data_IF_390791820695
#
_entry.id   IF_390791820695
#
_cell.length_a   1.000
_cell.length_b   1.000
_cell.length_c   1.000
_cell.angle_alpha   90.00
_cell.angle_beta   90.00
_cell.angle_gamma   90.00
#
_symmetry.space_group_name_H-M   'P 1'
#
loop_
_entity.id
_entity.type
_entity.pdbx_description
1 polymer ?
#
# COMPACT_ATOMS: atom_id res chain seq x y z
N UNK A 1 5.60 0.65 -3.38
CA UNK A 1 6.19 0.92 -2.45
C UNK A 1 6.56 0.16 -1.23
N UNK A 2 7.81 -0.31 -1.08
CA UNK A 2 8.31 -1.31 0.21
C UNK A 2 7.40 -0.39 1.63
N UNK A 3 7.15 -1.12 2.32
CA UNK A 3 6.87 -0.73 3.80
C UNK A 3 7.58 -0.88 4.77
N UNK A 4 8.24 -0.26 5.76
CA UNK A 4 9.14 -0.43 6.64
C UNK A 4 8.32 -1.52 7.96
N UNK A 5 9.18 -2.62 8.18
CA UNK A 5 8.15 -3.45 9.22
C UNK A 5 7.84 -2.47 10.38
N UNK A 6 6.96 -2.72 11.08
CA UNK A 6 6.39 -2.31 12.24
C UNK A 6 7.28 -2.79 13.45
N UNK A 7 7.73 -1.75 14.12
CA UNK A 7 8.98 -1.85 15.01
C UNK A 7 7.61 -2.50 16.56
N UNK A 8 6.41 -3.03 16.05
CA UNK A 8 5.43 -3.66 16.82
C UNK A 8 5.78 -5.26 17.41
N UNK A 9 7.11 -5.26 18.02
CA UNK A 9 7.72 -6.24 18.70
C UNK A 9 6.50 -6.97 19.76
N UNK A 10 5.72 -7.50 19.32
CA UNK A 10 4.22 -7.30 20.38
C UNK A 10 3.94 -8.66 20.55
N UNK A 11 4.55 -10.02 20.38
CA UNK A 11 4.20 -11.04 20.70
C UNK A 11 3.66 -11.83 22.13
N UNK A 12 3.33 -11.71 22.68
CA UNK A 12 3.15 -12.34 23.50
C UNK A 12 2.66 -13.63 24.46
N UNK A 13 3.85 -14.71 23.47
CA UNK A 13 3.35 -15.99 23.55
C UNK A 13 4.54 -16.69 24.17
N UNK A 14 3.81 -17.20 25.37
CA UNK A 14 4.51 -18.10 26.14
C UNK A 14 4.72 -19.53 25.65
N UNK A 15 5.94 -19.12 25.30
CA UNK A 15 6.71 -21.07 25.22
C UNK A 15 8.08 -20.74 25.99
N UNK A 16 8.45 -21.44 27.05
CA UNK A 16 9.30 -21.81 27.48
C UNK A 16 10.63 -22.36 26.63
N UNK A 17 12.29 -22.08 26.64
CA UNK A 17 12.96 -23.24 25.46
C UNK A 17 14.44 -22.21 25.36
N UNK A 18 14.94 -21.88 26.45
CA UNK A 18 16.04 -21.51 26.05
C UNK A 18 16.16 -20.93 24.46
N UNK A 19 16.39 -19.25 24.44
CA UNK A 19 17.93 -18.49 24.17
C UNK A 19 17.33 -17.41 23.93
N UNK A 20 17.08 -16.29 24.80
CA UNK A 20 17.94 -14.57 24.81
C UNK A 20 16.73 -13.75 24.71
N UNK A 21 15.43 -14.04 25.31
CA UNK A 21 14.57 -12.88 25.81
C UNK A 21 14.97 -11.70 26.43
N UNK A 22 15.49 -10.77 25.34
CA UNK A 22 16.20 -9.44 25.98
C UNK A 22 14.60 -8.54 25.62
N UNK A 23 14.07 -8.31 26.27
CA UNK A 23 12.71 -7.38 26.59
C UNK A 23 13.10 -6.15 25.73
N UNK A 24 12.34 -5.54 24.93
CA UNK A 24 12.74 -4.54 24.46
C UNK A 24 12.54 -3.22 25.25
N UNK A 25 13.78 -2.44 25.48
CA UNK A 25 13.94 -1.44 26.07
C UNK A 25 13.50 -0.18 25.88
N UNK A 26 12.97 0.89 26.45
CA UNK A 26 12.09 2.27 26.61
C UNK A 26 12.68 2.88 24.93
N UNK A 27 14.31 2.58 25.20
CA UNK A 27 15.36 3.29 24.44
C UNK A 27 15.43 3.15 23.38
N UNK A 28 15.16 1.39 22.45
CA UNK A 28 14.93 1.04 21.48
C UNK A 28 13.50 1.32 20.65
N UNK A 29 12.21 1.30 21.42
CA UNK A 29 11.29 1.70 21.21
C UNK A 29 10.79 3.13 20.58
N UNK A 30 11.94 4.25 21.73
CA UNK A 30 11.78 5.73 21.24
C UNK A 30 12.59 5.90 20.23
N UNK A 31 13.56 5.24 19.57
CA UNK A 31 14.47 4.84 18.13
C UNK A 31 13.32 4.45 17.34
N UNK A 32 12.88 3.41 17.53
CA UNK A 32 12.32 2.93 16.38
C UNK A 32 11.14 3.89 15.88
N UNK A 33 10.36 4.28 17.08
CA UNK A 33 9.36 5.43 16.94
C UNK A 33 9.92 6.55 15.87
N UNK A 34 10.95 7.07 16.32
CA UNK A 34 11.78 8.38 15.72
C UNK A 34 12.00 8.20 14.85
N UNK A 35 12.39 6.81 13.98
CA UNK A 35 12.63 6.18 13.20
C UNK A 35 11.34 6.27 11.78
N UNK A 36 10.60 5.59 12.32
CA UNK A 36 9.45 5.30 11.83
C UNK A 36 8.58 6.79 11.65
N UNK A 37 8.72 8.01 12.25
CA UNK A 37 8.06 9.19 12.34
C UNK A 37 8.83 10.26 11.25
N UNK A 38 10.53 10.13 11.20
CA UNK A 38 10.99 10.81 10.18
C UNK A 38 10.68 9.88 8.75
N UNK A 39 10.73 8.81 8.59
CA UNK A 39 10.51 8.13 7.42
C UNK A 39 9.15 8.27 6.77
N UNK A 40 7.87 8.45 7.83
CA UNK A 40 6.68 9.05 7.33
C UNK A 40 6.45 10.64 6.92
N UNK A 41 7.57 11.18 7.18
CA UNK A 41 7.57 12.67 6.46
C UNK A 41 8.35 12.97 5.59
N UNK A 42 9.22 11.61 5.06
CA UNK A 42 9.86 11.89 4.15
C UNK A 42 11.61 12.02 4.62
N UNK A 43 11.73 12.33 5.77
CA UNK A 43 13.27 13.01 5.91
C UNK A 43 14.22 11.53 6.09
N UNK A 44 14.63 11.11 5.01
CA UNK A 44 15.13 9.92 5.06
C UNK A 44 16.69 10.09 6.00
N UNK A 45 16.96 10.67 5.63
CA UNK A 45 18.53 10.78 6.49
C UNK A 45 18.75 11.44 7.89
N UNK A 46 17.60 11.40 8.81
CA UNK A 46 17.23 11.28 9.72
C UNK A 46 16.83 10.18 10.09
N UNK A 47 15.98 9.59 9.46
CA UNK A 47 15.35 7.94 9.64
C UNK A 47 16.81 6.78 9.55
N UNK A 48 17.63 6.90 8.90
CA UNK A 48 18.74 5.97 8.79
C UNK A 48 20.25 6.83 9.86
N UNK A 49 20.32 7.71 10.35
CA UNK A 49 20.66 7.98 12.06
C UNK A 49 19.85 7.49 13.25
N UNK A 50 19.20 7.48 13.11
CA UNK A 50 18.21 6.74 14.38
C UNK A 50 17.99 5.10 14.21
N UNK A 51 17.87 4.66 12.77
CA UNK A 51 18.27 3.24 12.73
C UNK A 51 20.02 2.70 12.82
N UNK A 52 20.70 3.62 12.54
CA UNK A 52 22.09 2.79 12.70
C UNK A 52 22.17 3.35 14.38
N UNK A 53 21.57 3.94 15.24
CA UNK A 53 21.49 3.74 16.45
C UNK A 53 21.43 2.58 17.39
N UNK A 54 19.99 2.64 16.02
CA UNK A 54 19.13 1.38 16.71
C UNK A 54 19.98 -0.17 16.60
N UNK A 55 20.77 -0.07 15.34
CA UNK A 55 21.58 -1.30 14.75
C UNK A 55 22.90 -1.34 15.80
N UNK A 56 23.18 -0.28 16.28
CA UNK A 56 24.28 -0.64 17.37
C UNK A 56 23.99 -0.86 18.54
N UNK A 57 22.63 -1.14 19.00
CA UNK A 57 21.96 -1.74 20.22
C UNK A 57 21.50 -3.24 19.80
N UNK A 58 21.11 -3.59 18.65
CA UNK A 58 20.54 -4.60 17.82
C UNK A 58 21.58 -5.41 16.43
N UNK A 59 22.83 -5.54 16.36
CA UNK A 59 23.56 -5.96 15.58
C UNK A 59 22.93 -6.63 14.70
N UNK A 60 22.25 -7.50 15.07
CA UNK A 60 22.22 -9.12 14.61
C UNK A 60 20.23 -8.86 13.86
N UNK A 61 20.03 -7.84 14.11
CA UNK A 61 18.16 -7.41 14.47
C UNK A 61 18.26 -7.37 12.85
N UNK A 62 17.36 -8.57 11.29
CA UNK A 62 17.35 -8.72 10.31
C UNK A 62 16.37 -7.31 10.13
N UNK A 63 15.31 -6.94 11.10
CA UNK A 63 13.98 -5.80 10.64
C UNK A 63 15.06 -4.55 10.73
N UNK A 64 15.65 -4.83 11.68
CA UNK A 64 16.75 -2.76 11.87
C UNK A 64 17.34 -3.40 10.41
N UNK A 65 18.15 -3.88 9.84
CA UNK A 65 18.63 -4.03 8.86
C UNK A 65 18.26 -3.76 7.20
N UNK A 66 17.04 -4.57 7.29
CA UNK A 66 16.19 -4.58 6.52
C UNK A 66 15.51 -3.02 6.31
N UNK A 67 14.66 -2.51 7.46
CA UNK A 67 14.52 -0.85 7.75
C UNK A 67 15.38 -0.05 7.10
N UNK A 68 16.49 0.02 7.75
CA UNK A 68 17.72 0.47 7.02
C UNK A 68 17.59 0.65 5.27
N UNK A 69 17.63 -0.54 4.65
CA UNK A 69 17.88 -0.52 3.00
C UNK A 69 16.20 0.26 2.37
N UNK A 70 15.77 -0.13 3.13
CA UNK A 70 14.09 0.66 2.89
C UNK A 70 14.65 2.10 2.21
N UNK A 71 14.79 2.29 3.74
CA UNK A 71 15.11 3.87 3.87
C UNK A 71 16.16 4.36 3.13
N UNK A 72 17.19 3.54 2.55
CA UNK A 72 18.35 4.10 1.49
C UNK A 72 17.75 4.11 0.31
N UNK A 73 16.71 2.86 0.05
CA UNK A 73 16.46 2.74 -1.24
C UNK A 73 15.47 4.21 -1.73
N UNK A 74 14.71 4.85 -0.69
CA UNK A 74 13.60 5.60 -0.80
C UNK A 74 14.51 7.40 -1.07
N UNK A 75 15.67 6.84 0.35
CA UNK A 75 16.53 7.95 -0.21
C UNK A 75 17.53 8.47 -1.50
N UNK A 76 17.47 7.30 -2.32
CA UNK A 76 18.30 6.82 -3.29
C UNK A 76 17.46 7.29 -4.64
N UNK A 77 16.06 7.91 -4.14
CA UNK A 77 15.15 7.97 -5.33
C UNK A 77 14.50 6.84 -6.04
N UNK A 78 14.70 5.77 -5.02
CA UNK A 78 14.33 4.24 -5.89
C UNK A 78 15.42 3.81 -6.87
N UNK A 79 16.81 3.80 -6.35
CA UNK A 79 17.99 2.92 -7.27
C UNK A 79 18.23 2.06 -6.97
N UNK A 80 18.33 1.95 -5.67
CA UNK A 80 19.33 0.90 -4.51
C UNK A 80 18.31 -0.44 -4.63
N UNK A 81 18.21 -0.64 -5.63
CA UNK A 81 17.34 -2.16 -5.78
C UNK A 81 17.90 -3.40 -5.53
N UNK A 82 19.24 -3.13 -5.58
CA UNK A 82 20.17 -4.39 -5.80
C UNK A 82 20.55 -4.83 -4.40
N UNK A 83 20.81 -3.49 -3.11
CA UNK A 83 20.66 -3.72 -2.00
C UNK A 83 19.56 -4.18 -1.46
N UNK A 84 18.53 -3.43 -1.12
CA UNK A 84 17.17 -3.97 -0.99
C UNK A 84 16.62 -5.03 -1.19
N UNK A 85 17.10 -5.84 -2.87
CA UNK A 85 17.22 -7.45 -2.45
C UNK A 85 17.82 -8.06 -2.15
N UNK A 86 19.16 -8.14 -1.73
CA UNK A 86 20.25 -8.44 -0.80
C UNK A 86 19.37 -8.15 0.82
N UNK A 87 19.31 -7.57 0.93
CA UNK A 87 19.05 -7.50 2.96
C UNK A 87 17.38 -8.41 3.02
N UNK A 88 16.74 -8.60 1.82
CA UNK A 88 15.55 -9.01 2.10
C UNK A 88 15.51 -10.50 1.52
N UNK A 89 16.55 -10.81 0.67
CA UNK A 89 16.75 -12.46 0.65
C UNK A 89 17.38 -13.03 2.08
N UNK A 90 18.06 -12.19 2.38
CA UNK A 90 18.63 -12.67 3.90
C UNK A 90 18.01 -12.44 4.68
N UNK A 91 17.22 -12.04 5.18
CA UNK A 91 16.08 -11.89 5.91
C UNK A 91 15.18 -13.38 5.49
N UNK A 92 14.96 -13.61 4.51
CA UNK A 92 13.58 -14.33 4.02
C UNK A 92 14.61 -15.60 4.08
N UNK A 93 15.85 -15.93 3.87
CA UNK A 93 16.60 -17.18 4.46
C UNK A 93 16.90 -17.54 5.94
N UNK A 94 16.80 -16.19 6.69
CA UNK A 94 17.06 -16.79 8.35
C UNK A 94 15.46 -17.49 8.75
N UNK A 95 13.85 -16.17 8.15
CA UNK A 95 12.75 -16.66 8.06
C UNK A 95 12.43 -18.61 7.94
N UNK A 96 12.94 -18.54 6.78
CA UNK A 96 12.85 -19.68 6.18
C UNK A 96 13.63 -20.40 7.26
N UNK A 97 14.39 -20.88 7.07
CA UNK A 97 15.19 -21.33 8.45
C UNK A 97 14.95 -21.76 9.12
N UNK A 98 14.20 -20.94 10.07
CA UNK A 98 13.94 -21.23 11.41
C UNK A 98 12.19 -21.74 10.81
N UNK A 99 11.61 -22.24 9.99
CA UNK A 99 10.60 -22.54 9.95
C UNK A 99 10.26 -23.91 8.80
N UNK A 100 10.44 -25.07 8.95
CA UNK A 100 10.25 -25.93 7.88
C UNK A 100 8.69 -26.01 8.08
N UNK A 101 7.46 -25.90 7.91
CA UNK A 101 6.10 -26.26 6.91
C UNK A 101 5.25 -24.49 8.15
N UNK A 102 5.02 -24.39 6.73
CA UNK A 102 4.41 -22.91 6.20
C UNK A 102 3.01 -23.34 6.87
N UNK A 103 2.00 -23.03 8.04
CA UNK A 103 1.08 -23.02 8.08
C UNK A 103 0.73 -21.45 8.18
N UNK A 104 -0.83 -21.32 7.99
CA UNK A 104 -1.34 -19.81 7.77
C UNK A 104 -0.88 -18.73 9.14
N UNK A 105 -0.51 -19.40 10.38
CA UNK A 105 -0.40 -18.17 11.03
C UNK A 105 0.82 -17.53 10.84
N UNK A 106 2.09 -18.04 10.32
CA UNK A 106 2.95 -17.66 9.69
C UNK A 106 2.94 -16.77 8.79
N UNK A 107 2.29 -16.58 7.95
CA UNK A 107 1.95 -15.86 6.41
C UNK A 107 1.10 -14.81 7.54
N UNK A 108 0.84 -14.48 8.38
CA UNK A 108 -0.05 -13.38 9.07
C UNK A 108 1.18 -12.58 9.87
N UNK A 109 1.99 -13.11 9.96
CA UNK A 109 3.23 -13.35 11.24
C UNK A 109 4.30 -12.44 10.32
N UNK A 110 4.57 -13.18 9.28
CA UNK A 110 5.54 -12.63 7.93
C UNK A 110 4.77 -11.52 6.98
N UNK A 111 3.34 -11.21 7.45
CA UNK A 111 3.09 -10.59 6.27
C UNK A 111 3.43 -9.23 5.27
N UNK A 112 4.31 -8.37 6.10
CA UNK A 112 4.70 -6.92 5.79
C UNK A 112 6.09 -7.84 5.12
N UNK A 113 6.91 -8.51 5.15
CA UNK A 113 8.04 -9.63 5.07
C UNK A 113 7.33 -9.70 3.39
N UNK A 114 6.39 -9.95 3.28
CA UNK A 114 6.19 -10.77 1.76
C UNK A 114 5.34 -10.20 1.02
N UNK A 115 4.81 -8.86 1.61
CA UNK A 115 4.38 -7.57 0.97
C UNK A 115 5.62 -6.94 0.28
N UNK A 116 6.43 -7.01 1.28
CA UNK A 116 7.83 -6.44 0.36
C UNK A 116 8.33 -7.17 -0.76
N UNK A 117 8.59 -8.38 -0.94
CA UNK A 117 9.22 -9.15 -1.51
C UNK A 117 8.34 -9.04 -2.36
N UNK A 118 7.00 -9.12 -2.54
CA UNK A 118 6.06 -8.43 -3.92
C UNK A 118 6.43 -7.25 -4.08
N UNK A 119 6.55 -6.28 -3.90
CA UNK A 119 6.76 -5.11 -4.52
C UNK A 119 8.10 -5.03 -4.81
N UNK A 120 9.47 -5.55 -4.68
CA UNK A 120 10.45 -6.06 -5.17
C UNK A 120 10.54 -6.98 -6.24
N UNK A 121 9.64 -7.28 -6.73
CA UNK A 121 8.73 -8.49 -7.85
C UNK A 121 8.61 -8.15 -8.75
N UNK A 122 7.48 -6.49 -8.51
CA UNK A 122 7.10 -5.43 -9.59
C UNK A 122 8.00 -4.55 -10.03
N UNK A 123 9.00 -4.87 -9.22
CA UNK A 123 10.51 -3.48 -9.65
C UNK A 123 11.14 -4.39 -10.47
N UNK A 124 11.18 -5.78 -10.48
CA UNK A 124 12.17 -6.53 -11.49
C UNK A 124 10.61 -7.00 -12.95
N UNK A 125 10.27 -6.69 -12.36
CA UNK A 125 8.51 -6.97 -14.06
C UNK A 125 8.44 -7.93 -13.26
N UNK A 126 8.72 -8.96 -12.30
CA UNK A 126 8.13 -10.16 -12.44
C UNK A 126 6.19 -10.70 -11.99
N UNK A 127 5.87 -9.61 -12.70
CA UNK A 127 4.25 -10.03 -11.89
C UNK A 127 3.69 -11.25 -11.32
N UNK A 128 3.50 -11.71 -12.23
CA UNK A 128 3.06 -13.62 -12.00
C UNK A 128 3.84 -14.30 -10.84
N UNK A 129 4.98 -13.78 -10.43
CA UNK A 129 5.71 -14.47 -9.19
C UNK A 129 5.02 -13.33 -8.13
N UNK A 130 5.57 -11.97 -8.05
CA UNK A 130 4.61 -11.02 -7.64
C UNK A 130 2.65 -11.58 -6.83
N UNK A 131 2.19 -11.70 -8.27
CA UNK A 131 0.65 -12.34 -7.82
C UNK A 131 0.23 -13.10 -7.43
N UNK A 132 1.20 -14.32 -6.95
CA UNK A 132 1.28 -15.51 -6.20
C UNK A 132 1.68 -15.36 -4.68
N UNK A 133 2.26 -14.34 -4.85
CA UNK A 133 2.48 -13.75 -3.11
C UNK A 133 1.90 -13.45 -2.93
N UNK A 134 1.04 -12.32 -3.11
CA UNK A 134 -0.17 -11.26 -2.72
C UNK A 134 -1.49 -11.93 -2.68
N UNK A 135 -1.65 -13.11 -3.34
CA UNK A 135 -2.84 -13.51 -3.80
C UNK A 135 -3.10 -14.81 -2.19
N UNK A 136 -1.72 -15.36 -1.54
CA UNK A 136 -1.61 -15.90 -0.68
C UNK A 136 -1.80 -14.95 0.39
N UNK A 137 -1.17 -13.86 0.75
CA UNK A 137 -1.51 -12.67 1.54
C UNK A 137 -2.88 -12.28 1.20
N UNK A 138 -3.45 -12.12 0.70
CA UNK A 138 -4.71 -11.77 0.28
C UNK A 138 -6.24 -13.46 0.87
N UNK A 139 -5.51 -14.00 0.48
CA UNK A 139 -6.28 -15.35 1.63
C UNK A 139 -6.30 -15.09 2.83
N UNK A 140 -5.66 -14.23 3.85
CA UNK A 140 -5.39 -14.45 5.15
C UNK A 140 -5.81 -12.93 5.36
N UNK A 141 -6.35 -12.04 4.62
CA UNK A 141 -6.61 -10.24 4.67
C UNK A 141 -6.92 -9.72 5.89
N UNK A 142 -8.29 -10.99 6.50
CA UNK A 142 -9.01 -10.41 7.57
C UNK A 142 -8.32 -9.99 8.78
N UNK A 143 -7.16 -11.09 9.52
CA UNK A 143 -6.46 -10.55 10.37
C UNK A 143 -5.37 -9.37 10.64
N UNK A 144 -5.13 -8.81 9.15
CA UNK A 144 -4.34 -7.93 8.92
C UNK A 144 -5.37 -6.49 9.84
N UNK A 145 -4.61 -5.37 9.73
CA UNK A 145 -4.83 -4.29 9.80
C UNK A 145 -5.47 -3.16 8.89
N UNK A 146 -6.12 -2.30 8.87
CA UNK A 146 -6.82 -1.85 7.76
C UNK A 146 -6.09 -1.34 7.14
N UNK A 147 -4.90 -0.62 7.39
CA UNK A 147 -4.28 -0.03 6.46
C UNK A 147 -3.11 -1.03 5.63
N UNK A 148 -2.91 -1.83 6.33
CA UNK A 148 -2.31 -2.62 5.37
C UNK A 148 -2.90 -4.04 4.66
N UNK A 149 -4.42 -4.22 5.07
CA UNK A 149 -5.02 -4.60 4.10
C UNK A 149 -5.24 -4.25 2.92
N UNK A 150 -5.46 -2.56 2.89
CA UNK A 150 -5.58 -1.62 1.98
C UNK A 150 -4.43 -1.97 0.76
N UNK A 151 -3.26 -2.06 1.39
CA UNK A 151 -2.33 -2.01 0.49
C UNK A 151 -2.01 -3.26 -0.22
N UNK A 152 -2.06 -4.24 0.52
CA UNK A 152 -2.40 -5.66 -0.29
C UNK A 152 -3.08 -5.12 -1.25
N UNK A 153 -4.56 -4.92 -0.63
CA UNK A 153 -5.49 -5.15 -1.93
C UNK A 153 -5.43 -4.57 -3.49
N UNK A 154 -4.68 -3.06 -3.36
CA UNK A 154 -4.62 -2.15 -4.20
C UNK A 154 -3.34 -3.02 -4.74
N UNK A 155 -2.01 -3.68 -4.77
CA UNK A 155 -1.16 -4.03 -5.11
C UNK A 155 -1.21 -5.18 -5.69
N UNK A 156 -2.36 -5.65 -5.26
CA UNK A 156 -3.21 -7.00 -6.20
C UNK A 156 -3.68 -6.37 -7.13
N UNK A 157 -4.51 -5.79 -7.05
CA UNK A 157 -5.36 -5.04 -8.36
C UNK A 157 -4.35 -4.10 -9.25
N UNK A 158 -3.53 -3.84 -9.01
CA UNK A 158 -2.32 -3.04 -9.87
C UNK A 158 -1.87 -4.41 -10.83
N UNK A 159 -1.57 -5.43 -10.05
CA UNK A 159 -0.43 -6.44 -10.79
C UNK A 159 -1.90 -7.03 -11.40
N UNK A 160 -3.06 -7.77 -11.25
CA UNK A 160 -3.99 -8.10 -12.37
C UNK A 160 -4.18 -6.82 -13.56
N UNK A 161 -4.22 -5.66 -13.48
CA UNK A 161 -4.49 -4.85 -14.52
C UNK A 161 -3.09 -4.39 -15.50
N UNK A 162 -1.98 -4.64 -14.61
CA UNK A 162 -0.58 -4.87 -15.56
C UNK A 162 -0.55 -6.27 -16.23
N UNK A 163 -0.70 -7.26 -15.74
CA UNK A 163 -1.41 -8.62 -16.15
C UNK A 163 -1.99 -9.30 -17.34
N UNK A 164 -3.37 -7.85 -17.95
CA UNK A 164 -4.17 -8.12 -18.48
C UNK A 164 -5.62 -8.87 -17.65
N UNK A 165 -5.40 -8.93 -16.65
CA UNK A 165 -6.48 -10.11 -15.88
C UNK A 165 -7.58 -9.51 -15.38
N UNK A 166 -8.42 -8.14 -16.00
CA UNK A 166 -8.91 -7.49 -15.15
C UNK A 166 -10.46 -7.79 -14.93
N UNK A 167 -10.76 -9.22 -15.11
CA UNK A 167 -12.14 -9.88 -14.05
C UNK A 167 -11.80 -10.39 -13.17
N UNK A 168 -10.61 -10.08 -12.57
CA UNK A 168 -10.32 -10.94 -11.21
C UNK A 168 -10.19 -9.52 -10.24
N UNK A 169 -9.70 -8.49 -10.98
CA UNK A 169 -10.05 -7.14 -10.09
C UNK A 169 -11.08 -6.75 -9.84
N UNK A 170 -12.09 -6.88 -10.62
CA UNK A 170 -13.42 -5.86 -10.07
C UNK A 170 -14.46 -6.80 -8.85
N UNK A 171 -14.13 -8.38 -8.33
CA UNK A 171 -14.67 -8.54 -7.33
C UNK A 171 -13.81 -7.67 -5.93
N UNK A 172 -12.50 -7.54 -6.43
CA UNK A 172 -11.56 -6.90 -5.36
C UNK A 172 -12.19 -5.98 -4.79
N UNK A 173 -12.22 -4.93 -6.18
CA UNK A 173 -12.93 -3.65 -5.72
C UNK A 173 -14.47 -3.26 -4.91
N UNK A 174 -14.94 -4.27 -5.26
CA UNK A 174 -16.53 -4.30 -4.36
C UNK A 174 -16.42 -4.83 -2.83
N UNK A 175 -15.37 -5.30 -2.64
CA UNK A 175 -14.90 -5.77 -1.10
C UNK A 175 -14.36 -4.41 -0.80
N UNK A 176 -13.07 -3.99 -1.40
CA UNK A 176 -13.11 -2.72 -0.89
C UNK A 176 -13.52 -1.44 -0.24
N UNK A 177 -14.91 -1.47 -1.60
CA UNK A 177 -16.38 -0.77 -1.31
C UNK A 177 -17.13 -0.83 -0.31
N UNK A 178 -17.38 -2.45 0.04
CA UNK A 178 -17.64 -2.69 1.64
C UNK A 178 -16.47 -2.11 2.65
N UNK A 179 -15.52 -2.42 2.65
CA UNK A 179 -14.78 -1.67 3.76
C UNK A 179 -14.69 -0.62 4.24
N UNK A 180 -14.60 0.34 2.82
CA UNK A 180 -14.62 1.18 3.02
C UNK A 180 -15.50 2.95 3.59
N UNK A 181 -16.99 1.41 3.56
CA UNK A 181 -18.22 1.93 3.73
C UNK A 181 -18.90 1.95 4.90
N UNK A 182 -18.33 0.84 6.06
CA UNK A 182 -18.54 0.59 7.48
C UNK A 182 -18.03 1.67 8.62
N UNK A 183 -17.39 2.67 7.88
CA UNK A 183 -16.97 3.48 8.30
C UNK A 183 -17.66 4.98 8.18
N UNK A 184 -19.47 4.02 7.94
CA UNK A 184 -19.67 5.80 7.60
C UNK A 184 -21.54 5.13 7.57
N UNK A 185 -21.71 4.62 8.45
CA UNK A 185 -23.41 4.30 8.17
C UNK A 185 -23.76 4.03 9.57
N UNK A 186 -23.62 4.87 10.63
CA UNK A 186 -24.82 4.41 11.55
C UNK A 186 -25.16 5.89 12.47
N UNK A 187 -25.51 7.07 11.90
CA UNK A 187 -26.73 7.67 12.18
C UNK A 187 -27.47 8.59 10.89
N UNK A 188 -28.15 7.75 10.67
CA UNK A 188 -29.61 8.47 10.64
C UNK A 188 -31.13 8.21 10.96
N UNK A 189 -31.22 8.64 12.23
CA UNK A 189 -32.26 8.67 13.04
C UNK A 189 -32.09 9.69 13.70
N UNK A 190 -32.94 10.88 14.08
CA UNK A 190 -32.43 12.06 14.98
C UNK A 190 -32.80 11.96 16.40
N UNK A 191 -32.08 12.79 17.30
CA UNK A 191 -32.66 13.84 18.38
C UNK A 191 -31.31 14.99 18.51
N UNK A 192 -31.75 16.06 18.41
CA UNK A 192 -30.32 16.84 18.92
C UNK A 192 -30.10 16.51 20.52
N UNK A 193 -28.87 16.73 20.39
CA UNK A 193 -28.22 17.02 21.96
C UNK A 193 -26.62 17.16 22.10
N UNK A 194 -26.33 18.39 22.47
CA UNK A 194 -24.62 19.10 22.55
C UNK A 194 -24.23 17.51 22.95
N UNK A 195 -23.01 17.41 22.71
CA UNK A 195 -21.59 17.59 23.39
C UNK A 195 -20.64 18.08 22.32
N UNK A 196 -19.97 18.94 22.79
CA UNK A 196 -18.79 19.54 21.72
C UNK A 196 -17.29 18.59 22.53
N UNK A 197 -16.47 18.71 21.04
CA UNK A 197 -15.09 18.45 21.30
C UNK A 197 -14.64 17.00 20.75
N UNK A 198 -14.49 16.93 19.26
CA UNK A 198 -13.56 16.44 18.45
C UNK A 198 -13.53 16.14 17.54
N UNK A 199 -13.24 17.44 16.27
CA UNK A 199 -13.07 18.07 15.73
C UNK A 199 -11.72 17.43 14.53
N UNK A 200 -11.06 17.29 15.38
CA UNK A 200 -9.65 16.55 14.54
C UNK A 200 -9.22 15.32 14.16
N UNK A 201 -9.80 14.22 14.64
CA UNK A 201 -9.69 12.99 14.22
C UNK A 201 -10.58 12.61 12.93
N UNK A 202 -12.12 12.97 13.03
CA UNK A 202 -12.92 12.75 12.19
C UNK A 202 -13.19 13.29 10.75
N UNK A 203 -12.30 14.34 10.52
CA UNK A 203 -11.45 14.71 9.57
C UNK A 203 -10.55 14.44 8.88
N UNK A 204 -9.56 13.41 9.22
CA UNK A 204 -8.77 13.10 8.46
C UNK A 204 -9.35 11.60 8.04
N UNK A 205 -10.09 10.90 8.54
CA UNK A 205 -10.54 9.19 8.91
C UNK A 205 -11.77 9.78 7.60
N UNK A 206 -12.66 10.75 7.42
CA UNK A 206 -13.37 10.88 6.07
C UNK A 206 -12.75 11.21 4.71
N UNK A 207 -12.00 12.38 4.80
CA UNK A 207 -10.74 12.58 4.17
C UNK A 207 -9.62 11.41 3.03
N UNK A 208 -9.49 10.16 4.38
CA UNK A 208 -8.80 9.61 3.27
C UNK A 208 -9.84 8.51 2.92
N UNK A 209 -10.90 8.45 3.39
CA UNK A 209 -12.00 7.36 2.97
C UNK A 209 -12.47 7.70 1.68
N UNK A 210 -12.77 9.36 1.52
CA UNK A 210 -12.87 10.10 -0.10
C UNK A 210 -11.90 9.90 -1.14
N UNK A 211 -10.31 9.84 -0.40
CA UNK A 211 -9.65 9.52 -1.71
C UNK A 211 -9.53 7.88 -1.76
N UNK A 212 -9.69 7.09 -1.01
CA UNK A 212 -9.51 5.56 -1.21
C UNK A 212 -10.93 5.47 -2.29
N UNK A 213 -11.95 6.03 -1.85
CA UNK A 213 -13.12 6.10 -2.77
C UNK A 213 -12.76 6.12 -4.23
N UNK A 214 -12.60 7.55 -4.49
CA UNK A 214 -12.08 7.90 -5.76
C UNK A 214 -10.93 6.96 -5.89
N UNK A 215 -10.19 6.40 -5.80
CA UNK A 215 -9.34 5.88 -6.62
C UNK A 215 -9.96 4.38 -6.91
N UNK A 216 -10.85 3.43 -6.42
CA UNK A 216 -11.51 2.74 -6.65
C UNK A 216 -12.36 2.69 -7.73
N UNK A 217 -12.55 4.16 -7.78
CA UNK A 217 -13.79 4.74 -9.12
C UNK A 217 -12.65 4.28 -10.67
N UNK A 218 -11.52 4.88 -10.04
CA UNK A 218 -10.85 4.77 -10.80
C UNK A 218 -9.85 3.44 -11.87
N UNK A 219 -9.87 2.55 -10.46
CA UNK A 219 -9.52 1.39 -10.65
C UNK A 219 -10.68 0.51 -11.82
N UNK A 220 -11.81 0.98 -11.24
CA UNK A 220 -12.78 0.19 -12.18
C UNK A 220 -12.72 1.18 -13.31
N UNK A 221 -12.86 2.18 -14.07
CA UNK A 221 -12.64 2.59 -15.46
C UNK A 221 -11.29 1.94 -16.08
N UNK A 222 -9.81 1.65 -15.53
CA UNK A 222 -9.00 0.92 -15.70
C UNK A 222 -9.24 -0.18 -16.40
N UNK A 223 -10.20 -1.32 -15.33
CA UNK A 223 -10.79 -2.39 -15.85
C UNK A 223 -11.91 -2.61 -16.51
N UNK A 224 -13.03 -1.50 -16.65
CA UNK A 224 -13.59 -1.56 -17.63
C UNK A 224 -13.34 -1.16 -18.95
N UNK A 225 -12.02 -0.01 -19.63
CA UNK A 225 -11.29 -0.13 -20.55
C UNK A 225 -10.70 -0.86 -21.02
N UNK A 226 -9.93 -1.94 -19.89
CA UNK A 226 -9.41 -3.18 -20.89
C UNK A 226 -10.45 -4.09 -20.83
N UNK A 227 -11.26 -4.03 -20.37
CA UNK A 227 -12.32 -5.08 -20.80
C UNK A 227 -13.13 -5.11 -22.05
N UNK A 228 -13.20 -3.65 -22.41
CA UNK A 228 -13.20 -3.12 -23.61
C UNK A 228 -15.51 -2.85 -23.28
N UNK A 229 -15.54 -2.58 -22.10
CA UNK A 229 -16.78 -2.40 -21.52
C UNK A 229 -17.41 -0.99 -21.77
N UNK A 230 -17.69 -0.51 -22.59
CA UNK A 230 -17.81 1.18 -22.63
C UNK A 230 -19.23 1.39 -22.12
N UNK A 231 -19.83 0.95 -21.82
CA UNK A 231 -20.82 1.18 -21.02
C UNK A 231 -21.40 1.27 -19.47
N UNK A 232 -20.38 0.48 -18.72
CA UNK A 232 -20.04 0.54 -17.84
C UNK A 232 -18.60 1.49 -17.25
N UNK A 233 -17.76 1.50 -18.50
CA UNK A 233 -16.75 2.65 -18.18
C UNK A 233 -17.38 3.81 -18.04
N UNK A 234 -18.46 4.23 -19.47
CA UNK A 234 -18.94 5.57 -19.29
C UNK A 234 -19.64 6.04 -17.89
N UNK A 235 -20.11 5.29 -17.37
CA UNK A 235 -21.06 5.59 -16.12
C UNK A 235 -20.17 5.45 -15.05
N UNK A 236 -18.69 4.76 -15.05
CA UNK A 236 -17.71 4.84 -14.03
C UNK A 236 -17.22 6.32 -14.15
N UNK A 237 -16.66 6.23 -15.45
CA UNK A 237 -15.58 7.76 -15.54
C UNK A 237 -16.60 8.93 -15.14
N UNK A 238 -18.31 8.90 -14.69
CA UNK A 238 -18.95 10.11 -14.17
C UNK A 238 -18.31 10.13 -12.85
N UNK A 239 -18.71 9.08 -11.97
CA UNK A 239 -18.14 8.23 -10.76
C UNK A 239 -16.78 9.36 -10.35
N UNK A 240 -16.00 8.79 -11.51
CA UNK A 240 -14.62 9.63 -10.99
C UNK A 240 -14.75 10.99 -11.11
N UNK A 241 -15.40 11.45 -12.31
CA UNK A 241 -15.22 12.85 -12.49
C UNK A 241 -16.31 13.74 -11.34
N UNK A 242 -16.93 13.14 -10.85
CA UNK A 242 -17.68 13.61 -9.68
C UNK A 242 -16.74 13.58 -7.97
N UNK A 243 -16.13 12.63 -8.07
CA UNK A 243 -15.14 12.29 -6.86
C UNK A 243 -13.97 13.27 -6.64
N UNK A 244 -13.10 13.39 -7.82
CA UNK A 244 -12.15 13.95 -8.50
C UNK A 244 -11.71 14.98 -9.79
N UNK A 245 -12.59 15.08 -9.62
CA UNK A 245 -12.90 16.52 -10.48
C UNK A 245 -12.15 16.41 -12.15
N UNK A 246 -11.44 17.87 -12.48
CA UNK A 246 -10.56 17.35 -13.41
C UNK A 246 -9.00 16.88 -13.00
N UNK A 247 -8.77 16.26 -12.31
CA UNK A 247 -7.35 15.50 -11.62
C UNK A 247 -6.81 14.85 -13.15
N UNK A 248 -5.68 15.09 -12.69
CA UNK A 248 -4.73 14.19 -14.02
C UNK A 248 -5.26 12.92 -13.85
N UNK A 249 -5.25 11.78 -13.54
CA UNK A 249 -5.99 10.67 -13.19
C UNK A 249 -7.23 10.43 -14.17
N UNK A 250 -8.12 11.73 -13.62
CA UNK A 250 -9.57 11.47 -14.35
C UNK A 250 -9.48 11.84 -15.80
N UNK A 251 -8.75 13.23 -15.80
CA UNK A 251 -8.48 13.68 -17.17
C UNK A 251 -7.46 12.12 -18.51
N UNK A 252 -6.87 11.49 -17.95
CA UNK A 252 -6.29 10.53 -18.44
C UNK A 252 -7.37 9.38 -18.83
N UNK A 253 -7.82 8.94 -17.99
CA UNK A 253 -8.76 8.21 -17.94
C UNK A 253 -10.18 8.35 -19.04
N UNK A 254 -10.52 9.42 -19.02
CA UNK A 254 -11.56 10.13 -19.80
C UNK A 254 -11.22 10.11 -21.27
N UNK A 255 -9.91 10.47 -21.30
CA UNK A 255 -9.47 10.53 -22.51
C UNK A 255 -9.40 9.20 -23.65
N UNK A 256 -8.76 8.41 -22.92
CA UNK A 256 -8.42 7.18 -23.13
C UNK A 256 -9.97 6.48 -23.41
N UNK A 257 -10.86 6.81 -22.22
CA UNK A 257 -12.39 6.28 -23.14
C UNK A 257 -12.72 6.44 -24.29
N UNK A 258 -12.34 8.19 -24.55
CA UNK A 258 -13.04 8.91 -26.00
C UNK A 258 -11.94 8.18 -27.28
N UNK A 259 -10.34 7.78 -26.80
CA UNK A 259 -10.12 7.33 -27.57
C UNK A 259 -10.36 5.90 -28.23
N UNK A 260 -10.80 5.07 -27.27
CA UNK A 260 -11.51 3.51 -27.50
C UNK A 260 -12.63 3.68 -28.15
N UNK A 261 -13.55 4.99 -28.44
CA UNK A 261 -14.93 5.37 -29.30
C UNK A 261 -14.59 5.76 -30.87
N UNK A 262 -12.92 6.12 -30.94
CA UNK A 262 -12.59 6.93 -32.16
C UNK A 262 -12.99 8.52 -32.22
N UNK A 263 -12.85 9.23 -30.87
CA UNK A 263 -13.10 10.01 -31.14
C UNK A 263 -11.46 10.92 -30.86
N UNK A 264 -10.69 10.42 -31.50
CA UNK A 264 -9.22 10.89 -31.30
C UNK A 264 -9.15 13.10 -30.99
N UNK A 265 -9.67 13.20 -31.60
CA UNK A 265 -9.63 14.97 -31.43
C UNK A 265 -10.01 15.46 -29.98
N UNK A 266 -10.86 14.71 -29.87
CA UNK A 266 -11.42 15.02 -28.69
C UNK A 266 -10.40 14.23 -27.29
N UNK A 267 -10.08 12.98 -27.05
CA UNK A 267 -9.03 12.59 -26.83
C UNK A 267 -7.71 13.65 -26.43
N UNK A 268 -7.31 13.95 -27.57
CA UNK A 268 -5.95 14.48 -27.33
C UNK A 268 -6.24 15.98 -26.56
N UNK A 269 -7.85 16.82 -27.20
CA UNK A 269 -8.24 18.25 -26.00
C UNK A 269 -8.12 18.09 -24.78
N UNK A 270 -8.19 16.32 -24.11
CA UNK A 270 -8.52 16.31 -22.85
C UNK A 270 -7.12 16.13 -22.47
N UNK A 271 -6.27 15.33 -22.69
CA UNK A 271 -4.96 15.17 -22.70
C UNK A 271 -4.33 16.56 -22.35
N UNK A 272 -4.16 17.14 -23.60
CA UNK A 272 -3.62 18.86 -23.43
C UNK A 272 -4.10 19.62 -22.08
N UNK A 273 -5.52 18.82 -21.91
CA UNK A 273 -5.92 19.94 -20.07
C UNK A 273 -5.66 19.30 -19.14
N UNK A 274 -4.28 18.35 -19.06
CA UNK A 274 -3.80 18.14 -17.55
C UNK A 274 -2.76 18.64 -18.03
N UNK A 275 -2.71 19.29 -16.73
CA UNK A 275 -1.63 20.06 -16.43
C UNK A 275 -0.12 19.11 -15.64
N UNK A 276 0.27 18.74 -16.77
CA UNK A 276 1.33 17.79 -16.17
C UNK A 276 2.95 18.39 -15.25
N UNK A 277 2.98 19.66 -15.37
CA UNK A 277 3.89 20.33 -14.60
C UNK A 277 3.63 20.00 -12.84
N UNK A 278 1.97 20.03 -12.38
CA UNK A 278 2.19 19.38 -11.09
C UNK A 278 2.16 18.13 -10.35
N UNK A 279 2.61 17.35 -11.51
CA UNK A 279 2.71 15.65 -10.91
C UNK A 279 3.77 15.33 -10.74
N UNK A 280 4.03 14.77 -9.19
CA UNK A 280 5.30 13.83 -8.79
C UNK A 280 5.90 13.39 -9.35
N UNK A 281 5.59 13.08 -10.41
CA UNK A 281 6.17 11.79 -11.68
C UNK A 281 5.92 10.63 -11.46
N UNK A 282 6.24 9.41 -12.25
CA UNK A 282 5.87 8.08 -12.13
C UNK A 282 6.78 7.83 -10.88
N UNK A 283 7.71 8.13 -10.71
CA UNK A 283 8.46 7.63 -9.37
C UNK A 283 8.39 7.94 -8.17
N UNK A 284 6.97 9.24 -7.89
CA UNK A 284 6.77 9.41 -6.71
C UNK A 284 5.02 9.11 -6.66
N UNK A 285 4.56 8.82 -7.41
CA UNK A 285 2.59 8.60 -7.38
C UNK A 285 2.89 7.03 -7.52
N UNK A 286 4.21 6.44 -8.17
CA UNK A 286 3.46 4.82 -8.74
C UNK A 286 2.09 4.46 -9.53
N UNK A 287 1.89 5.57 -10.15
CA UNK A 287 1.19 5.61 -11.40
C UNK A 287 1.46 6.10 -12.59
#
# INVERSE_FOLDING_TARGET
NPLPLNAELGGDARSDGTSCSSGISSQEKDLAKKALDAFEVGQYDSCLAQLSSLGELRRDDHKVQLNRSVAEFYRSGQTATDDLRHSLAQVRMQVHSTAEEMDGLEDVENGTLLYNQAVLLCHFKQYHQAIAVVERLYQFIEPFEERFARAVSFLLMDLYLVTHQAEKALPLLAVLEKLSSQGSGANANGKAGEVAKDAGSQKLDTSSNEQTRSKIHQYKVRAYLQMRSLKACKREIKSVMNTSGNSIPSLFLKSNFEYLRGNYRKAVKLLNSANITEHPGFIKTGE
#
